data_IF_364644400776
#
_entry.id   IF_364644400776
#
_cell.length_a   1.000
_cell.length_b   1.000
_cell.length_c   1.000
_cell.angle_alpha   90.00
_cell.angle_beta   90.00
_cell.angle_gamma   90.00
#
_symmetry.space_group_name_H-M   'P 1'
#
loop_
_entity.id
_entity.type
_entity.pdbx_description
1 polymer ?
#
# COMPACT_ATOMS: atom_id res chain seq x y z
N UNK A 1 12.17 25.64 30.72
CA UNK A 1 12.60 25.44 31.31
C UNK A 1 14.38 24.31 30.76
N UNK A 2 15.70 24.61 31.23
CA UNK A 2 16.46 23.53 31.02
C UNK A 2 16.29 22.30 31.45
N UNK A 3 16.64 20.93 30.73
CA UNK A 3 16.69 19.68 31.27
C UNK A 3 16.85 19.39 32.43
N UNK A 4 18.58 20.23 33.04
CA UNK A 4 18.91 19.76 34.07
C UNK A 4 18.34 20.57 35.33
N UNK A 5 17.43 21.41 35.09
CA UNK A 5 16.51 21.73 36.32
C UNK A 5 15.40 21.48 36.56
N UNK A 6 14.98 20.32 36.01
CA UNK A 6 13.64 19.71 36.08
C UNK A 6 13.19 18.63 36.85
N UNK A 7 14.79 17.92 37.41
CA UNK A 7 14.70 16.96 38.84
C UNK A 7 14.41 17.99 39.93
N UNK A 8 14.51 19.22 39.73
CA UNK A 8 14.16 19.62 41.52
C UNK A 8 12.28 20.27 41.47
N UNK A 9 11.90 19.36 40.93
CA UNK A 9 10.49 19.51 40.72
C UNK A 9 9.60 18.17 41.16
N UNK A 10 10.39 16.99 40.92
CA UNK A 10 9.81 15.40 41.01
C UNK A 10 9.76 14.87 42.55
N UNK A 11 8.38 14.77 42.95
CA UNK A 11 8.35 13.90 44.05
C UNK A 11 8.80 12.64 44.29
N UNK A 12 9.97 11.60 44.51
CA UNK A 12 10.08 10.31 44.17
C UNK A 12 9.05 9.28 45.45
N UNK A 13 7.97 8.89 45.34
CA UNK A 13 7.78 8.16 46.08
C UNK A 13 8.12 6.56 46.16
N UNK A 14 9.53 6.26 46.98
CA UNK A 14 9.65 4.98 47.17
C UNK A 14 8.91 3.68 47.45
N UNK A 15 7.72 4.23 48.19
CA UNK A 15 6.88 3.23 48.60
C UNK A 15 6.15 2.16 47.59
N UNK A 16 5.92 2.90 46.55
CA UNK A 16 4.74 3.09 45.84
C UNK A 16 5.73 2.64 44.06
N UNK A 17 7.06 3.24 43.89
CA UNK A 17 7.58 3.11 43.20
C UNK A 17 7.84 4.28 41.92
N UNK A 18 6.62 5.02 42.30
CA UNK A 18 6.34 6.12 41.43
C UNK A 18 6.96 7.52 41.49
N UNK A 19 7.32 8.09 39.81
CA UNK A 19 8.02 9.26 39.75
C UNK A 19 6.86 10.32 39.37
N UNK A 20 6.37 11.15 40.03
CA UNK A 20 5.78 11.90 39.42
C UNK A 20 6.72 13.69 39.10
N UNK A 21 6.77 13.36 37.93
CA UNK A 21 6.95 14.89 37.44
C UNK A 21 6.34 15.73 37.47
N UNK A 22 6.44 16.68 38.43
CA UNK A 22 5.64 17.81 38.28
C UNK A 22 6.08 19.17 37.07
N UNK A 23 6.76 18.94 36.75
CA UNK A 23 6.84 19.83 36.08
C UNK A 23 6.18 20.24 35.10
N UNK A 24 5.93 21.56 34.49
CA UNK A 24 4.78 22.21 33.56
C UNK A 24 5.62 21.75 32.18
N UNK A 25 4.29 21.13 31.55
CA UNK A 25 4.59 20.32 30.39
C UNK A 25 4.64 21.74 29.53
N UNK A 26 5.83 21.87 28.99
CA UNK A 26 6.49 23.22 28.30
C UNK A 26 5.44 22.60 26.80
N UNK A 27 4.47 23.26 26.33
CA UNK A 27 3.43 23.54 25.38
C UNK A 27 4.00 22.77 23.79
N UNK A 28 4.83 23.03 24.02
CA UNK A 28 5.57 22.24 22.67
C UNK A 28 5.74 21.10 22.54
N UNK A 29 6.08 20.62 23.74
CA UNK A 29 6.26 18.76 23.69
C UNK A 29 5.13 18.05 23.57
N UNK A 30 3.61 18.36 23.64
CA UNK A 30 2.79 17.74 23.86
C UNK A 30 1.82 17.76 22.17
N UNK A 31 3.22 17.82 21.41
CA UNK A 31 2.17 17.88 19.96
C UNK A 31 2.76 16.74 18.67
N UNK A 32 2.88 16.22 19.43
CA UNK A 32 3.31 14.79 18.53
C UNK A 32 2.42 13.87 18.05
N UNK A 33 1.33 13.94 18.24
CA UNK A 33 -0.13 13.36 17.82
C UNK A 33 -0.77 14.72 16.50
N UNK A 34 -0.25 15.69 16.70
CA UNK A 34 -0.50 16.50 15.44
C UNK A 34 0.49 15.96 14.21
N UNK A 35 -0.02 14.56 14.07
CA UNK A 35 -0.10 14.23 12.59
C UNK A 35 -0.53 14.94 11.57
N UNK A 36 0.67 15.28 10.70
CA UNK A 36 0.72 16.31 9.72
C UNK A 36 -0.28 15.72 8.69
N UNK A 37 -1.02 16.34 8.40
CA UNK A 37 -2.56 16.26 7.72
C UNK A 37 -1.92 15.63 6.11
N UNK A 38 -2.01 14.72 5.48
CA UNK A 38 -1.66 13.92 4.56
C UNK A 38 -1.76 14.98 3.23
N UNK A 39 -1.05 15.58 2.72
CA UNK A 39 -1.08 16.34 1.69
C UNK A 39 -1.77 15.37 0.48
N UNK A 40 -3.01 16.13 -0.58
CA UNK A 40 -3.49 15.70 -1.66
C UNK A 40 -3.00 14.92 -2.57
N UNK A 41 -3.31 14.10 -2.62
CA UNK A 41 -2.12 13.07 -3.76
C UNK A 41 -2.43 13.77 -5.41
N UNK A 42 -1.30 13.74 -5.86
CA UNK A 42 -1.49 14.34 -7.55
C UNK A 42 -2.26 13.41 -8.28
N UNK A 43 -2.97 13.72 -8.92
CA UNK A 43 -3.67 12.83 -9.93
C UNK A 43 -2.91 12.27 -10.94
N UNK A 44 -3.20 10.79 -10.99
CA UNK A 44 -2.65 9.78 -11.81
C UNK A 44 -3.20 10.28 -13.47
N UNK A 45 -2.31 9.36 -14.14
CA UNK A 45 -2.59 10.07 -15.23
C UNK A 45 -3.76 9.07 -16.09
N UNK A 46 -4.15 7.89 -15.32
CA UNK A 46 -5.17 7.30 -16.00
C UNK A 46 -6.77 8.58 -15.37
N UNK A 47 -6.31 8.85 -14.11
CA UNK A 47 -7.52 9.70 -13.33
C UNK A 47 -7.36 10.95 -14.20
N UNK A 48 -6.55 11.71 -14.50
CA UNK A 48 -6.88 12.98 -15.57
C UNK A 48 -7.38 12.68 -16.42
N UNK A 49 -6.78 11.36 -17.15
CA UNK A 49 -8.12 10.76 -18.47
C UNK A 49 -9.33 10.39 -18.34
N UNK A 50 -9.39 10.20 -17.21
CA UNK A 50 -11.26 9.89 -16.93
C UNK A 50 -12.04 10.87 -16.93
N UNK A 51 -11.12 11.76 -16.11
CA UNK A 51 -12.18 12.98 -15.84
C UNK A 51 -12.05 13.96 -17.24
N UNK A 52 -11.03 14.06 -17.69
CA UNK A 52 -11.51 14.48 -19.25
C UNK A 52 -12.25 13.91 -20.40
N UNK A 53 -12.15 12.74 -19.77
CA UNK A 53 -13.05 11.99 -20.87
C UNK A 53 -14.82 11.28 -20.46
N UNK A 54 -14.89 11.38 -19.11
CA UNK A 54 -16.37 11.79 -18.60
C UNK A 54 -16.37 10.44 -18.14
N UNK A 55 -15.21 9.65 -17.49
CA UNK A 55 -15.41 8.23 -17.32
C UNK A 55 -15.67 8.30 -15.79
N UNK A 56 -17.01 7.21 -15.70
CA UNK A 56 -17.29 7.68 -13.76
C UNK A 56 -16.83 6.17 -13.52
N UNK A 57 -16.83 5.86 -12.39
CA UNK A 57 -16.42 5.05 -11.63
C UNK A 57 -18.00 4.29 -10.80
N UNK A 58 -18.01 2.58 -11.41
CA UNK A 58 -19.05 2.32 -11.00
C UNK A 58 -18.73 0.98 -10.01
N UNK A 59 -19.73 1.30 -8.97
CA UNK A 59 -19.48 -0.54 -8.26
C UNK A 59 -19.88 -1.76 -9.06
N UNK A 60 -18.95 -2.65 -9.09
CA UNK A 60 -19.06 -3.76 -9.66
C UNK A 60 -19.20 -5.14 -8.69
N UNK A 61 -19.97 -5.66 -9.00
CA UNK A 61 -20.20 -6.88 -8.08
C UNK A 61 -19.12 -7.88 -7.92
N UNK A 62 -19.01 -8.77 -7.14
CA UNK A 62 -17.82 -9.39 -7.00
C UNK A 62 -18.22 -11.20 -6.82
N UNK A 63 -19.34 -11.75 -7.57
CA UNK A 63 -19.48 -12.18 -7.88
C UNK A 63 -20.23 -12.35 -9.27
N UNK A 64 -20.02 -13.04 -10.11
CA UNK A 64 -20.91 -13.47 -11.19
C UNK A 64 -21.22 -14.46 -11.76
N UNK A 65 -22.04 -14.68 -12.26
CA UNK A 65 -23.20 -15.92 -12.82
C UNK A 65 -22.47 -16.47 -13.93
N UNK A 66 -22.29 -17.87 -13.59
CA UNK A 66 -21.99 -18.70 -14.60
C UNK A 66 -22.49 -19.27 -15.28
N UNK A 67 -23.24 -19.57 -16.35
CA UNK A 67 -24.15 -20.46 -17.20
C UNK A 67 -23.83 -21.75 -17.49
N UNK A 68 -22.42 -22.02 -17.43
CA UNK A 68 -21.20 -23.59 -17.31
C UNK A 68 -22.41 -24.58 -16.33
N UNK A 69 -21.62 -23.89 -14.70
CA UNK A 69 -21.97 -24.20 -13.74
C UNK A 69 -22.97 -23.76 -13.02
N UNK A 70 -23.91 -23.21 -13.44
CA UNK A 70 -25.00 -22.70 -12.74
C UNK A 70 -25.14 -21.89 -11.75
N UNK A 71 -24.27 -21.52 -11.34
CA UNK A 71 -23.79 -20.74 -10.05
C UNK A 71 -23.21 -19.38 -9.82
N UNK A 72 -22.74 -19.06 -8.64
CA UNK A 72 -22.60 -17.67 -8.59
C UNK A 72 -20.89 -17.68 -7.95
N UNK A 73 -20.04 -17.63 -9.23
CA UNK A 73 -18.48 -17.63 -9.17
C UNK A 73 -17.74 -16.35 -9.23
N UNK A 74 -16.76 -16.21 -7.71
CA UNK A 74 -16.32 -14.94 -7.60
C UNK A 74 -15.59 -14.47 -8.81
N UNK A 75 -15.41 -12.83 -9.42
CA UNK A 75 -15.09 -12.32 -10.48
C UNK A 75 -13.53 -12.31 -10.48
N UNK A 76 -12.75 -12.39 -9.05
CA UNK A 76 -11.45 -12.60 -9.04
C UNK A 76 -10.93 -13.41 -7.76
N UNK A 77 -9.67 -13.97 -7.54
CA UNK A 77 -9.43 -14.82 -6.20
C UNK A 77 -9.55 -16.32 -6.91
N UNK A 78 -9.56 -17.29 -6.02
CA UNK A 78 -9.80 -18.47 -6.23
C UNK A 78 -11.29 -18.70 -7.01
N UNK A 79 -11.49 -19.96 -7.35
CA UNK A 79 -12.32 -20.10 -8.31
C UNK A 79 -13.38 -19.41 -8.64
N UNK A 80 -12.03 -18.59 -9.38
CA UNK A 80 -13.56 -17.47 -10.34
C UNK A 80 -13.36 -18.09 -11.41
N UNK A 81 -14.18 -17.56 -12.45
CA UNK A 81 -14.86 -17.68 -13.66
C UNK A 81 -13.92 -17.88 -14.60
N UNK A 82 -12.96 -17.01 -14.72
CA UNK A 82 -11.62 -17.25 -15.40
C UNK A 82 -10.49 -17.79 -15.87
N UNK A 83 -11.09 -18.86 -14.86
CA UNK A 83 -9.42 -19.99 -14.34
C UNK A 83 -8.47 -20.56 -15.91
N UNK A 84 -7.56 -20.06 -15.92
CA UNK A 84 -6.87 -20.69 -16.89
C UNK A 84 -6.14 -22.05 -16.34
N UNK A 85 -5.91 -22.34 -15.07
CA UNK A 85 -5.92 -23.63 -14.56
C UNK A 85 -6.50 -24.76 -14.86
N UNK A 86 -7.94 -24.67 -15.14
CA UNK A 86 -8.65 -25.48 -14.81
C UNK A 86 -9.21 -25.68 -16.72
N UNK A 87 -8.46 -24.87 -17.51
CA UNK A 87 -9.09 -25.49 -18.76
C UNK A 87 -8.52 -26.37 -19.03
N UNK A 88 -8.46 -27.39 -19.78
CA UNK A 88 -8.34 -29.02 -19.86
C UNK A 88 -7.52 -28.98 -20.95
N UNK A 89 -8.27 -27.90 -22.21
CA UNK A 89 -8.06 -27.69 -23.57
C UNK A 89 -7.76 -25.92 -23.71
N UNK A 90 -6.88 -25.93 -24.50
CA UNK A 90 -6.88 -24.60 -25.62
C UNK A 90 -7.17 -24.91 -26.93
N UNK A 91 -7.56 -24.49 -27.83
CA UNK A 91 -7.94 -24.42 -28.99
C UNK A 91 -6.69 -23.43 -29.63
N UNK A 92 -5.47 -24.31 -30.11
CA UNK A 92 -5.02 -23.63 -31.23
C UNK A 92 -5.06 -22.66 -32.55
N UNK A 93 -5.27 -21.39 -32.49
CA UNK A 93 -5.78 -21.05 -33.61
C UNK A 93 -4.73 -21.72 -34.86
N UNK A 94 -5.71 -21.50 -35.95
CA UNK A 94 -4.52 -22.01 -37.45
C UNK A 94 -3.24 -21.11 -37.73
N UNK A 95 -3.24 -20.01 -37.23
CA UNK A 95 -2.13 -18.95 -37.38
C UNK A 95 -0.76 -19.13 -36.79
N UNK A 96 -1.06 -20.01 -35.05
CA UNK A 96 -0.08 -20.07 -34.49
C UNK A 96 0.85 -20.73 -34.96
N UNK A 97 2.26 -21.24 -34.52
CA UNK A 97 3.56 -21.61 -34.55
C UNK A 97 3.17 -22.72 -33.56
N UNK A 98 3.41 -24.15 -34.53
CA UNK A 98 2.83 -25.13 -34.23
C UNK A 98 4.37 -25.75 -33.14
N UNK A 99 5.36 -25.30 -32.74
CA UNK A 99 6.46 -25.14 -31.96
C UNK A 99 6.07 -24.63 -30.25
N UNK A 100 4.66 -23.40 -30.36
CA UNK A 100 4.68 -22.76 -29.16
C UNK A 100 3.53 -23.03 -28.40
N UNK A 101 3.95 -23.54 -26.62
CA UNK A 101 3.21 -23.85 -25.48
C UNK A 101 2.29 -22.68 -25.53
N UNK A 102 0.68 -22.93 -25.69
CA UNK A 102 -0.33 -21.85 -25.45
C UNK A 102 -0.52 -21.90 -24.18
N UNK A 103 0.04 -22.63 -23.91
CA UNK A 103 -0.32 -22.35 -21.83
C UNK A 103 0.57 -21.05 -21.10
N UNK A 104 1.65 -21.73 -21.86
CA UNK A 104 3.12 -20.93 -21.34
C UNK A 104 2.43 -19.41 -21.72
N UNK A 105 2.29 -19.18 -23.09
CA UNK A 105 2.08 -18.04 -23.66
C UNK A 105 0.75 -16.93 -22.83
N UNK A 106 -0.29 -18.09 -22.81
CA UNK A 106 -0.77 -17.28 -21.70
C UNK A 106 -0.48 -16.49 -20.81
N UNK A 107 0.19 -17.88 -20.17
CA UNK A 107 0.76 -16.87 -18.45
C UNK A 107 2.05 -16.07 -18.72
N UNK A 108 2.48 -15.94 -19.93
CA UNK A 108 4.13 -14.94 -20.27
C UNK A 108 2.73 -13.76 -20.89
N UNK A 109 1.97 -13.61 -21.17
CA UNK A 109 0.95 -12.32 -21.42
C UNK A 109 0.49 -11.81 -20.37
N UNK A 110 -0.18 -12.92 -19.42
CA UNK A 110 -0.52 -12.06 -17.97
C UNK A 110 0.12 -11.54 -17.32
N UNK A 111 1.58 -11.89 -16.65
CA UNK A 111 2.86 -11.52 -16.71
C UNK A 111 3.48 -10.47 -16.84
N UNK A 112 3.39 -10.14 -18.40
CA UNK A 112 3.73 -8.95 -19.43
C UNK A 112 2.26 -8.07 -18.73
N UNK A 113 1.34 -8.15 -18.69
CA UNK A 113 0.59 -7.50 -18.59
C UNK A 113 0.37 -6.81 -16.56
N UNK A 114 0.49 -7.54 -15.82
CA UNK A 114 0.96 -7.46 -14.71
C UNK A 114 2.10 -6.50 -14.70
N UNK A 115 3.41 -6.50 -14.96
CA UNK A 115 4.64 -6.03 -14.92
C UNK A 115 4.42 -4.67 -16.01
N UNK A 116 3.31 -4.44 -16.83
CA UNK A 116 3.35 -2.99 -17.36
C UNK A 116 1.89 -2.49 -16.38
N UNK A 117 1.44 -2.96 -15.99
CA UNK A 117 0.31 -2.33 -14.82
C UNK A 117 1.41 -1.70 -13.45
N UNK A 118 2.46 -2.76 -13.17
CA UNK A 118 3.59 -2.29 -11.74
C UNK A 118 4.49 -0.93 -12.31
N UNK A 119 4.91 -0.86 -13.32
CA UNK A 119 5.87 -0.12 -14.38
C UNK A 119 5.03 0.99 -14.41
N UNK A 120 3.77 1.32 -14.75
CA UNK A 120 2.97 2.51 -14.97
C UNK A 120 2.48 3.32 -13.27
N UNK A 121 2.44 1.92 -12.42
CA UNK A 121 2.65 1.98 -10.95
C UNK A 121 3.44 2.80 -10.84
N UNK A 122 4.73 2.77 -10.59
CA UNK A 122 5.77 3.19 -10.41
C UNK A 122 6.66 4.53 -11.06
N UNK A 123 5.59 4.37 -12.06
CA UNK A 123 6.17 5.60 -13.17
C UNK A 123 4.98 6.89 -12.28
N UNK A 124 4.11 6.58 -12.21
CA UNK A 124 2.56 7.61 -11.10
C UNK A 124 3.67 8.48 -10.18
N UNK A 125 4.14 7.50 -9.35
CA UNK A 125 4.42 7.29 -7.74
C UNK A 125 5.83 8.13 -8.38
N UNK A 126 6.56 7.79 -8.94
CA UNK A 126 7.85 9.24 -9.64
C UNK A 126 7.57 10.32 -10.16
N UNK A 127 6.33 10.05 -10.55
CA UNK A 127 5.79 11.69 -11.06
C UNK A 127 5.65 12.82 -9.59
N UNK A 128 4.80 12.02 -8.99
CA UNK A 128 4.51 12.65 -7.35
C UNK A 128 5.65 12.56 -6.38
N UNK A 129 6.10 12.18 -6.25
CA UNK A 129 7.35 12.22 -5.25
C UNK A 129 8.14 13.28 -6.19
N UNK A 130 8.11 14.73 -5.67
CA UNK A 130 9.11 15.60 -6.14
C UNK A 130 10.03 15.39 -5.92
N UNK A 131 11.52 15.70 -6.69
CA UNK A 131 12.88 15.37 -5.83
C UNK A 131 13.17 16.59 -4.65
N UNK A 132 13.14 16.47 -3.57
CA UNK A 132 13.07 17.47 -2.09
C UNK A 132 12.10 16.85 -1.00
N UNK A 133 11.47 15.92 -1.70
CA UNK A 133 10.45 15.38 -0.32
C UNK A 133 10.84 13.64 0.16
N UNK A 134 12.37 13.74 0.57
CA UNK A 134 12.30 12.65 1.12
C UNK A 134 12.25 12.32 1.99
N UNK A 135 11.18 11.48 2.60
CA UNK A 135 10.97 11.04 4.07
C UNK A 135 11.74 11.78 5.43
N UNK A 136 11.49 12.71 5.95
CA UNK A 136 11.88 13.29 7.07
C UNK A 136 11.46 12.90 8.07
N UNK A 137 11.30 11.36 8.61
CA UNK A 137 11.63 10.42 9.49
C UNK A 137 11.86 9.71 9.71
N UNK A 138 13.81 10.17 9.99
CA UNK A 138 14.55 9.02 10.92
C UNK A 138 14.58 9.29 12.16
N UNK A 139 13.73 8.14 13.04
CA UNK A 139 14.06 8.31 14.08
C UNK A 139 15.33 7.32 14.48
N UNK A 140 15.86 8.03 15.28
CA UNK A 140 17.11 7.24 16.18
C UNK A 140 16.69 6.24 16.95
N UNK A 141 17.11 4.96 15.95
CA UNK A 141 17.45 3.79 17.07
C UNK A 141 18.46 3.86 18.19
N UNK A 142 17.94 4.34 19.50
CA UNK A 142 18.96 4.51 20.15
C UNK A 142 19.14 2.85 20.49
N UNK A 143 20.11 1.67 20.61
CA UNK A 143 20.57 0.43 20.89
C UNK A 143 20.79 1.33 22.64
N UNK A 144 20.54 0.89 23.45
CA UNK A 144 21.01 0.70 24.99
C UNK A 144 21.55 -0.40 25.05
N UNK A 145 23.03 0.07 25.15
CA UNK A 145 23.72 -1.62 25.69
C UNK A 145 24.10 -1.03 27.11
N UNK A 146 23.51 -1.02 27.87
CA UNK A 146 24.00 -1.53 29.24
C UNK A 146 24.68 -2.86 29.63
N UNK A 147 25.73 -3.00 29.49
CA UNK A 147 26.80 -2.51 31.03
C UNK A 147 26.49 -3.85 31.69
N UNK A 148 27.39 -5.00 31.75
CA UNK A 148 28.16 -5.93 32.45
C UNK A 148 29.34 -5.94 32.79
#
# INVERSE_FOLDING_TARGET
>A
MDIADRYLLADLDLGNLLYDDKAPLESNNLYIFQLFVPKARELTRWERFSRLKGITKHKKPRKVWDESSQGWKPRWGKDRIDNNKEKWVIEVPDNADPYEDQFEKATKERNERRAKNEFSRLKNIARSTKKGQGASFSFPFMHSQEGS
#
